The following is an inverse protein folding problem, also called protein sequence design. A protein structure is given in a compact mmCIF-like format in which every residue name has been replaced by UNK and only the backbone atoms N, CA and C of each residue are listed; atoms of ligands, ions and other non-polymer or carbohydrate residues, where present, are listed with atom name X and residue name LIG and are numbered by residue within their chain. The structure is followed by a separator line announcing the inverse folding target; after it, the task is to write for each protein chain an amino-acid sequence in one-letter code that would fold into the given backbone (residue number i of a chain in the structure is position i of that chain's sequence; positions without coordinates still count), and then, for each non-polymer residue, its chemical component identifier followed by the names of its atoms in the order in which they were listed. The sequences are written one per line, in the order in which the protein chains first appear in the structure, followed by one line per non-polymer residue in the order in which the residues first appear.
data_IF_763205394353
#
_entry.id   IF_763205394353
#
_cell.length_a   1.000
_cell.length_b   1.000
_cell.length_c   1.000
_cell.angle_alpha   90.00
_cell.angle_beta   90.00
_cell.angle_gamma   90.00
#
_symmetry.space_group_name_H-M   'P 1'
#
loop_
_entity.id
_entity.type
_entity.pdbx_description
1 polymer ?
2 polymer ?
3 non-polymer ?
4 water ?
#
# COMPACT_ATOMS: atom_id res chain seq x y z
N UNK A 31 12.27 0.72 -28.05
CA UNK A 31 12.63 -0.67 -28.20
C UNK A 31 13.58 -1.12 -27.09
N UNK A 32 13.05 -1.86 -26.11
CA UNK A 32 13.87 -2.38 -25.02
C UNK A 32 14.81 -3.46 -25.53
N UNK A 33 16.11 -3.19 -25.45
CA UNK A 33 17.10 -4.08 -26.02
C UNK A 33 18.02 -4.77 -25.03
N UNK A 34 19.23 -4.23 -24.88
CA UNK A 34 20.29 -4.92 -24.17
C UNK A 34 20.47 -4.49 -22.70
N UNK A 35 20.58 -5.49 -21.83
CA UNK A 35 20.85 -5.24 -20.42
C UNK A 35 22.33 -4.93 -20.18
N UNK A 36 22.62 -3.66 -19.90
CA UNK A 36 23.99 -3.22 -19.71
C UNK A 36 24.34 -2.97 -18.25
N UNK A 37 23.83 -3.82 -17.36
CA UNK A 37 24.20 -3.77 -15.95
C UNK A 37 25.71 -3.87 -15.75
N UNK A 38 26.35 -4.63 -16.63
CA UNK A 38 27.80 -4.82 -16.57
C UNK A 38 28.57 -3.57 -16.95
N UNK A 39 27.87 -2.56 -17.44
CA UNK A 39 28.51 -1.30 -17.83
C UNK A 39 28.12 -0.13 -16.94
N UNK A 40 27.20 -0.35 -16.01
CA UNK A 40 26.79 0.69 -15.09
C UNK A 40 27.13 0.30 -13.65
N UNK A 41 27.54 1.27 -12.86
CA UNK A 41 27.87 1.02 -11.46
C UNK A 41 27.22 2.05 -10.54
N UNK A 42 26.67 1.59 -9.43
CA UNK A 42 25.95 2.45 -8.50
C UNK A 42 26.87 2.91 -7.36
N UNK A 43 26.55 4.06 -6.78
CA UNK A 43 27.44 4.70 -5.82
C UNK A 43 26.68 5.54 -4.79
N UNK A 44 27.23 5.62 -3.57
CA UNK A 44 26.66 6.41 -2.49
C UNK A 44 25.21 6.02 -2.15
N UNK A 45 24.99 4.73 -1.91
CA UNK A 45 23.67 4.24 -1.56
C UNK A 45 23.36 4.50 -0.10
N UNK A 46 22.25 5.18 0.16
CA UNK A 46 21.74 5.34 1.51
C UNK A 46 20.22 5.27 1.49
N UNK A 47 19.65 4.59 2.48
CA UNK A 47 18.22 4.70 2.70
C UNK A 47 18.01 6.02 3.41
N UNK A 48 16.92 6.71 3.10
CA UNK A 48 16.62 7.98 3.75
C UNK A 48 16.49 7.76 5.26
N UNK A 49 15.75 6.73 5.64
CA UNK A 49 15.70 6.30 7.04
C UNK A 49 15.48 4.79 7.12
N UNK A 50 15.92 4.19 8.22
CA UNK A 50 15.97 2.74 8.33
C UNK A 50 14.79 2.12 9.07
N UNK A 51 13.95 2.95 9.67
CA UNK A 51 12.83 2.45 10.47
C UNK A 51 11.64 3.42 10.48
N UNK A 52 10.44 2.87 10.34
CA UNK A 52 9.22 3.69 10.37
C UNK A 52 7.94 2.88 10.61
N UNK A 53 6.82 3.58 10.59
CA UNK A 53 5.50 2.98 10.79
C UNK A 53 4.68 3.07 9.50
N UNK A 54 4.59 1.96 8.75
CA UNK A 54 3.78 1.90 7.53
C UNK A 54 2.29 2.20 7.78
N UNK A 55 1.85 2.06 9.02
CA UNK A 55 0.45 2.31 9.37
C UNK A 55 0.15 3.77 9.72
N UNK A 56 1.20 4.59 9.81
CA UNK A 56 1.04 6.03 9.96
C UNK A 56 1.69 6.76 8.79
N UNK A 57 1.50 6.21 7.60
CA UNK A 57 2.02 6.79 6.35
C UNK A 57 3.54 6.83 6.30
N UNK A 58 4.18 5.96 7.09
CA UNK A 58 5.63 5.86 7.08
C UNK A 58 6.13 5.19 5.83
N UNK A 59 7.22 5.72 5.28
CA UNK A 59 7.92 5.14 4.15
C UNK A 59 9.37 5.57 4.18
N UNK A 60 10.07 5.42 3.06
CA UNK A 60 11.43 5.94 2.97
C UNK A 60 11.80 6.16 1.51
N UNK A 61 13.10 6.30 1.25
CA UNK A 61 13.59 6.47 -0.10
C UNK A 61 14.91 5.73 -0.26
N UNK A 62 15.12 5.15 -1.43
CA UNK A 62 16.46 4.73 -1.79
C UNK A 62 17.00 5.75 -2.78
N UNK A 63 18.24 6.16 -2.58
CA UNK A 63 18.84 7.16 -3.43
C UNK A 63 20.25 6.74 -3.79
N UNK A 64 20.66 7.03 -5.02
CA UNK A 64 22.01 6.68 -5.43
C UNK A 64 22.48 7.38 -6.69
N UNK A 65 23.79 7.49 -6.84
CA UNK A 65 24.41 7.92 -8.08
C UNK A 65 24.69 6.69 -8.93
N UNK A 66 24.93 6.90 -10.21
CA UNK A 66 25.35 5.82 -11.08
C UNK A 66 26.21 6.35 -12.23
N UNK A 67 27.20 5.56 -12.61
CA UNK A 67 28.08 5.93 -13.72
C UNK A 67 28.11 4.84 -14.78
N UNK A 68 28.01 5.25 -16.03
CA UNK A 68 28.10 4.35 -17.16
C UNK A 68 29.53 4.31 -17.68
N UNK A 69 30.32 3.37 -17.20
CA UNK A 69 31.67 3.18 -17.74
C UNK A 69 31.56 2.70 -19.19
N UNK A 70 31.80 3.63 -20.11
CA UNK A 70 31.65 3.36 -21.52
C UNK A 70 30.52 4.15 -22.14
N UNK A 71 30.05 3.71 -23.30
CA UNK A 71 28.96 4.38 -24.00
C UNK A 71 27.79 3.42 -24.19
N UNK A 72 26.60 3.97 -24.40
CA UNK A 72 25.40 3.17 -24.65
C UNK A 72 24.54 3.81 -25.73
N UNK A 73 23.44 3.16 -26.09
CA UNK A 73 22.54 3.71 -27.10
C UNK A 73 21.07 3.48 -26.75
N UNK A 74 20.18 4.10 -27.55
CA UNK A 74 18.74 4.01 -27.36
C UNK A 74 18.26 2.55 -27.34
N UNK A 75 17.84 2.10 -26.17
CA UNK A 75 17.35 0.74 -26.01
C UNK A 75 18.08 -0.03 -24.95
N UNK A 76 19.35 0.31 -24.71
CA UNK A 76 20.11 -0.30 -23.64
C UNK A 76 19.46 0.06 -22.31
N UNK A 77 19.53 -0.84 -21.35
CA UNK A 77 18.85 -0.60 -20.08
C UNK A 77 19.60 -1.15 -18.88
N UNK A 78 19.31 -0.58 -17.72
CA UNK A 78 19.81 -1.18 -16.47
C UNK A 78 18.70 -1.30 -15.44
N UNK A 79 18.95 -2.09 -14.40
CA UNK A 79 17.89 -2.46 -13.47
C UNK A 79 18.21 -2.23 -12.00
N UNK A 80 17.16 -2.17 -11.20
CA UNK A 80 17.26 -2.18 -9.75
C UNK A 80 16.26 -3.22 -9.25
N UNK A 81 16.59 -3.94 -8.19
CA UNK A 81 15.69 -4.99 -7.73
C UNK A 81 15.43 -4.95 -6.23
N UNK A 82 14.16 -4.97 -5.86
CA UNK A 82 13.75 -4.88 -4.46
C UNK A 82 13.57 -6.26 -3.85
N UNK A 83 13.98 -6.41 -2.58
CA UNK A 83 13.86 -7.66 -1.83
C UNK A 83 12.42 -7.98 -1.44
N UNK A 84 12.23 -9.04 -0.67
CA UNK A 84 10.91 -9.42 -0.18
C UNK A 84 10.32 -8.39 0.78
N UNK A 85 11.18 -7.76 1.57
CA UNK A 85 10.73 -6.91 2.67
C UNK A 85 10.07 -5.61 2.22
N UNK A 86 10.47 -5.10 1.08
CA UNK A 86 9.99 -3.80 0.62
C UNK A 86 9.26 -3.87 -0.71
N UNK A 87 8.56 -2.78 -1.05
CA UNK A 87 7.95 -2.63 -2.37
C UNK A 87 8.31 -1.26 -2.91
N UNK A 88 7.83 -0.95 -4.11
CA UNK A 88 8.13 0.32 -4.73
C UNK A 88 6.87 1.09 -5.10
N UNK A 89 5.72 0.48 -4.84
CA UNK A 89 4.44 1.08 -5.18
C UNK A 89 3.58 1.31 -3.95
N UNK A 90 3.86 0.57 -2.89
CA UNK A 90 3.16 0.73 -1.63
C UNK A 90 1.68 0.41 -1.73
N UNK A 91 0.86 1.26 -1.14
CA UNK A 91 -0.58 1.01 -1.09
C UNK A 91 -1.31 1.43 -2.36
N UNK A 92 -0.55 1.78 -3.40
CA UNK A 92 -1.14 2.04 -4.70
C UNK A 92 -1.16 0.76 -5.53
N UNK A 93 -2.36 0.32 -5.91
CA UNK A 93 -2.53 -0.93 -6.64
C UNK A 93 -2.31 -0.75 -8.14
N UNK A 94 -1.54 -1.67 -8.74
CA UNK A 94 -1.32 -1.67 -10.17
C UNK A 94 -1.69 -3.00 -10.82
N UNK A 95 -2.56 -3.75 -10.14
CA UNK A 95 -3.01 -5.04 -10.67
C UNK A 95 -3.90 -4.87 -11.90
N UNK A 96 -4.68 -3.80 -11.92
CA UNK A 96 -5.51 -3.49 -13.08
C UNK A 96 -4.72 -2.69 -14.10
N UNK A 97 -3.40 -2.76 -14.02
CA UNK A 97 -2.52 -2.03 -14.92
C UNK A 97 -1.30 -2.87 -15.31
N UNK A 98 -1.52 -4.17 -15.42
CA UNK A 98 -0.46 -5.11 -15.80
C UNK A 98 0.76 -5.11 -14.88
N UNK A 99 0.52 -4.86 -13.59
CA UNK A 99 1.57 -4.84 -12.58
C UNK A 99 2.77 -3.97 -12.95
N UNK A 100 2.51 -2.99 -13.81
CA UNK A 100 3.55 -2.09 -14.28
C UNK A 100 3.20 -0.66 -13.88
N UNK A 101 4.08 -0.01 -13.14
CA UNK A 101 3.88 1.38 -12.80
C UNK A 101 4.91 2.25 -13.49
N UNK A 102 4.44 3.30 -14.18
CA UNK A 102 5.35 4.21 -14.89
C UNK A 102 6.15 4.99 -13.86
N UNK A 103 7.32 5.48 -14.25
CA UNK A 103 8.10 6.28 -13.33
C UNK A 103 8.62 7.52 -14.05
N UNK A 104 8.60 8.65 -13.34
CA UNK A 104 9.01 9.94 -13.88
C UNK A 104 10.29 9.86 -14.71
N UNK A 105 10.25 10.45 -15.89
CA UNK A 105 11.38 10.43 -16.82
C UNK A 105 12.65 10.95 -16.18
N UNK A 106 13.78 10.34 -16.51
CA UNK A 106 15.08 10.81 -16.08
C UNK A 106 15.68 11.69 -17.17
N UNK A 107 15.95 12.94 -16.83
CA UNK A 107 16.26 13.96 -17.82
C UNK A 107 17.62 14.60 -17.62
N UNK A 108 18.00 15.48 -18.54
CA UNK A 108 19.21 16.27 -18.41
C UNK A 108 18.86 17.59 -17.74
N UNK A 109 19.84 18.49 -17.65
CA UNK A 109 19.58 19.82 -17.10
C UNK A 109 18.73 20.63 -18.06
N UNK A 110 19.06 20.55 -19.35
CA UNK A 110 18.38 21.34 -20.36
C UNK A 110 17.06 20.73 -20.86
N UNK A 111 16.49 19.82 -20.08
CA UNK A 111 15.15 19.33 -20.35
C UNK A 111 15.01 17.93 -20.91
N UNK A 112 15.69 17.67 -22.02
CA UNK A 112 15.52 16.41 -22.77
C UNK A 112 15.69 15.15 -21.93
N UNK A 113 14.80 14.19 -22.15
CA UNK A 113 14.80 12.94 -21.41
C UNK A 113 16.02 12.07 -21.73
N UNK A 114 16.65 11.54 -20.70
CA UNK A 114 17.83 10.71 -20.87
C UNK A 114 17.45 9.24 -20.76
N UNK A 115 16.40 8.97 -19.99
CA UNK A 115 15.93 7.61 -19.81
C UNK A 115 14.45 7.57 -19.42
N UNK A 116 13.77 6.52 -19.86
CA UNK A 116 12.40 6.27 -19.40
C UNK A 116 12.41 5.11 -18.42
N UNK A 117 11.72 5.29 -17.30
CA UNK A 117 11.80 4.35 -16.18
C UNK A 117 10.48 3.68 -15.88
N UNK A 118 10.53 2.39 -15.57
CA UNK A 118 9.33 1.64 -15.25
C UNK A 118 9.56 0.69 -14.09
N UNK A 119 8.49 0.28 -13.42
CA UNK A 119 8.62 -0.58 -12.26
C UNK A 119 7.63 -1.75 -12.32
N UNK A 120 8.14 -2.96 -12.18
CA UNK A 120 7.29 -4.14 -12.16
C UNK A 120 7.01 -4.56 -10.73
N UNK A 121 5.74 -4.56 -10.36
CA UNK A 121 5.28 -4.85 -9.01
C UNK A 121 5.56 -6.31 -8.62
N UNK A 122 5.27 -7.22 -9.54
CA UNK A 122 5.40 -8.64 -9.27
C UNK A 122 6.86 -9.06 -9.06
N UNK A 123 7.74 -8.55 -9.92
CA UNK A 123 9.16 -8.91 -9.85
C UNK A 123 9.95 -7.85 -9.09
N UNK A 124 9.27 -6.80 -8.63
CA UNK A 124 9.92 -5.71 -7.91
C UNK A 124 11.12 -5.18 -8.67
N UNK A 125 10.94 -4.91 -9.96
CA UNK A 125 12.08 -4.53 -10.80
C UNK A 125 11.96 -3.16 -11.45
N UNK A 126 12.93 -2.30 -11.19
CA UNK A 126 13.03 -1.02 -11.84
C UNK A 126 13.85 -1.19 -13.10
N UNK A 127 13.28 -0.79 -14.24
CA UNK A 127 13.99 -0.84 -15.49
C UNK A 127 14.11 0.55 -16.09
N UNK A 128 15.35 1.00 -16.22
CA UNK A 128 15.65 2.29 -16.83
C UNK A 128 16.20 2.06 -18.23
N UNK A 129 15.44 2.49 -19.23
CA UNK A 129 15.86 2.30 -20.63
C UNK A 129 16.17 3.63 -21.32
N UNK A 130 17.35 3.71 -21.92
CA UNK A 130 17.86 4.97 -22.46
C UNK A 130 17.14 5.46 -23.71
N UNK A 131 17.14 6.78 -23.88
CA UNK A 131 16.59 7.40 -25.07
C UNK A 131 17.74 7.65 -26.05
N UNK A 132 17.41 8.13 -27.24
CA UNK A 132 18.42 8.41 -28.27
C UNK A 132 19.38 9.51 -27.84
N UNK A 133 18.98 10.28 -26.83
CA UNK A 133 19.82 11.34 -26.28
C UNK A 133 21.22 10.84 -25.99
N UNK A 134 21.32 9.60 -25.54
CA UNK A 134 22.59 9.01 -25.13
C UNK A 134 23.43 8.54 -26.32
N UNK A 135 22.85 8.51 -27.51
CA UNK A 135 23.56 8.05 -28.70
C UNK A 135 24.83 8.86 -28.99
N UNK A 136 24.65 10.16 -29.18
CA UNK A 136 25.78 11.04 -29.46
C UNK A 136 26.45 11.56 -28.19
N UNK A 137 26.25 10.87 -27.08
CA UNK A 137 26.87 11.24 -25.82
C UNK A 137 27.91 10.22 -25.39
N UNK A 138 28.52 10.45 -24.23
CA UNK A 138 29.59 9.59 -23.73
C UNK A 138 29.77 9.79 -22.23
N UNK A 139 30.17 8.72 -21.54
CA UNK A 139 30.45 8.77 -20.11
C UNK A 139 29.32 9.40 -19.31
N UNK A 140 28.20 8.68 -19.20
CA UNK A 140 26.99 9.20 -18.58
C UNK A 140 26.98 9.05 -17.07
N UNK A 141 26.76 10.15 -16.36
CA UNK A 141 26.61 10.10 -14.91
C UNK A 141 25.21 10.53 -14.51
N UNK A 142 24.71 10.00 -13.39
CA UNK A 142 23.36 10.33 -12.97
C UNK A 142 23.04 10.01 -11.53
N UNK A 143 21.81 10.28 -11.13
CA UNK A 143 21.34 9.98 -9.78
C UNK A 143 19.83 9.78 -9.77
N UNK A 144 19.35 8.99 -8.81
CA UNK A 144 17.92 8.83 -8.63
C UNK A 144 17.51 8.72 -7.17
N UNK A 145 16.26 9.10 -6.91
CA UNK A 145 15.63 8.96 -5.61
C UNK A 145 14.26 8.35 -5.81
N UNK A 146 14.06 7.16 -5.25
CA UNK A 146 12.81 6.44 -5.44
C UNK A 146 12.20 6.05 -4.10
N UNK A 147 10.90 6.33 -3.92
CA UNK A 147 10.23 6.02 -2.66
C UNK A 147 10.11 4.52 -2.44
N UNK A 148 10.33 4.09 -1.21
CA UNK A 148 10.19 2.69 -0.84
C UNK A 148 9.17 2.54 0.28
N UNK A 149 8.35 1.50 0.16
CA UNK A 149 7.28 1.25 1.11
C UNK A 149 7.42 -0.15 1.67
N UNK A 150 6.52 -0.52 2.58
CA UNK A 150 6.56 -1.85 3.16
C UNK A 150 5.91 -2.86 2.22
N UNK A 151 6.18 -4.13 2.44
CA UNK A 151 5.44 -5.20 1.79
C UNK A 151 4.55 -5.82 2.84
N UNK A 152 3.31 -5.36 2.92
CA UNK A 152 2.38 -5.77 3.97
C UNK A 152 2.18 -7.28 4.00
N UNK A 153 2.27 -7.91 2.84
CA UNK A 153 2.09 -9.35 2.74
C UNK A 153 3.32 -10.12 3.23
N UNK A 154 4.51 -9.64 2.88
CA UNK A 154 5.74 -10.38 3.16
C UNK A 154 6.49 -9.89 4.39
N UNK A 155 6.12 -8.71 4.89
CA UNK A 155 6.59 -8.24 6.18
C UNK A 155 5.36 -7.95 7.05
N UNK A 156 4.59 -8.99 7.36
CA UNK A 156 3.26 -8.81 7.95
C UNK A 156 3.31 -8.38 9.41
N UNK A 157 4.44 -8.58 10.05
CA UNK A 157 4.57 -8.27 11.47
C UNK A 157 5.58 -7.15 11.71
N UNK A 158 5.39 -6.43 12.82
CA UNK A 158 6.38 -5.44 13.24
C UNK A 158 7.69 -6.14 13.56
N UNK A 159 8.80 -5.59 13.09
CA UNK A 159 10.10 -6.17 13.37
C UNK A 159 11.20 -5.67 12.45
N UNK A 160 12.37 -6.28 12.56
CA UNK A 160 13.51 -5.92 11.74
C UNK A 160 13.75 -6.94 10.63
N UNK A 161 13.66 -6.47 9.39
CA UNK A 161 13.83 -7.30 8.21
C UNK A 161 15.12 -6.96 7.47
N UNK A 162 15.61 -7.94 6.71
CA UNK A 162 16.73 -7.71 5.80
C UNK A 162 16.18 -7.03 4.56
N UNK A 163 16.90 -6.03 4.06
CA UNK A 163 16.47 -5.32 2.86
C UNK A 163 17.67 -5.00 1.98
N UNK A 164 18.14 -5.99 1.26
CA UNK A 164 19.32 -5.82 0.41
C UNK A 164 18.96 -5.51 -1.03
N UNK A 165 19.13 -4.25 -1.42
CA UNK A 165 18.68 -3.77 -2.72
C UNK A 165 19.75 -4.00 -3.80
N UNK A 166 19.34 -4.49 -4.95
CA UNK A 166 20.27 -4.71 -6.05
C UNK A 166 20.19 -3.60 -7.09
N UNK A 167 21.34 -3.05 -7.47
CA UNK A 167 21.42 -2.10 -8.57
C UNK A 167 22.60 -2.44 -9.47
N UNK A 168 22.32 -2.69 -10.74
CA UNK A 168 23.35 -3.00 -11.72
C UNK A 168 24.21 -4.20 -11.31
N UNK A 169 23.55 -5.29 -10.95
CA UNK A 169 24.23 -6.52 -10.53
C UNK A 169 25.17 -6.30 -9.35
N UNK A 170 24.76 -5.41 -8.46
CA UNK A 170 25.55 -5.08 -7.28
C UNK A 170 24.62 -4.98 -6.07
N UNK A 171 24.97 -5.69 -5.01
CA UNK A 171 24.11 -5.75 -3.84
C UNK A 171 24.48 -4.75 -2.75
N UNK A 172 23.46 -4.06 -2.23
CA UNK A 172 23.63 -3.07 -1.18
C UNK A 172 22.81 -3.50 0.02
N UNK A 173 23.51 -3.92 1.08
CA UNK A 173 22.87 -4.45 2.27
C UNK A 173 22.33 -3.36 3.19
N UNK A 174 21.06 -3.53 3.57
CA UNK A 174 20.43 -2.63 4.53
C UNK A 174 19.58 -3.42 5.49
N UNK A 175 19.37 -2.87 6.68
CA UNK A 175 18.42 -3.44 7.61
C UNK A 175 17.26 -2.47 7.78
N UNK A 176 16.05 -2.95 7.49
CA UNK A 176 14.88 -2.09 7.56
C UNK A 176 14.04 -2.52 8.76
N UNK A 177 13.34 -1.59 9.39
CA UNK A 177 12.57 -1.93 10.59
C UNK A 177 11.18 -1.32 10.61
N UNK A 178 10.16 -2.18 10.59
CA UNK A 178 8.78 -1.73 10.57
C UNK A 178 8.17 -1.78 11.96
N UNK A 179 7.80 -0.61 12.47
CA UNK A 179 7.07 -0.54 13.72
C UNK A 179 5.62 -0.16 13.46
N UNK A 180 4.81 -1.16 13.10
CA UNK A 180 3.40 -0.93 12.79
C UNK A 180 2.63 -0.44 14.01
N UNK A 181 1.76 0.54 13.80
CA UNK A 181 0.77 0.88 14.81
C UNK A 181 -0.24 -0.26 14.85
N UNK A 182 -0.26 -0.98 15.98
CA UNK A 182 -1.08 -2.17 16.15
C UNK A 182 -2.54 -1.99 15.73
N UNK A 183 -3.05 -2.93 14.92
CA UNK A 183 -4.46 -2.95 14.53
C UNK A 183 -5.36 -3.35 15.71
N UNK A 184 -4.74 -3.82 16.79
CA UNK A 184 -5.49 -4.20 17.98
C UNK A 184 -5.77 -2.98 18.85
N UNK A 185 -6.84 -2.26 18.51
CA UNK A 185 -7.15 -0.99 19.13
C UNK A 185 -8.63 -0.89 19.45
N UNK A 186 -8.96 -0.25 20.57
CA UNK A 186 -10.35 -0.10 20.98
C UNK A 186 -10.55 0.44 22.39
N UNK A 187 -11.82 0.65 22.74
CA UNK A 187 -12.20 1.10 24.07
C UNK A 187 -11.60 0.19 25.13
N UNK A 188 -11.18 0.77 26.26
CA UNK A 188 -10.46 0.02 27.26
C UNK A 188 -11.35 -0.56 28.38
N UNK A 189 -12.45 -1.20 27.97
CA UNK A 189 -13.26 -2.00 28.87
C UNK A 189 -13.32 -3.42 28.31
N UNK A 190 -13.53 -4.43 29.17
CA UNK A 190 -13.52 -5.83 28.72
C UNK A 190 -14.59 -6.14 27.67
N UNK A 191 -15.54 -5.23 27.49
CA UNK A 191 -16.61 -5.40 26.52
C UNK A 191 -16.71 -4.18 25.59
N UNK A 192 -15.64 -3.40 25.52
CA UNK A 192 -15.61 -2.21 24.71
C UNK A 192 -15.42 -2.46 23.22
N UNK A 193 -16.12 -1.67 22.41
CA UNK A 193 -16.02 -1.75 20.96
C UNK A 193 -14.57 -1.58 20.51
N UNK A 194 -14.15 -2.41 19.57
CA UNK A 194 -12.79 -2.35 19.04
C UNK A 194 -12.76 -2.77 17.57
N UNK A 195 -12.41 -1.82 16.71
CA UNK A 195 -12.36 -2.08 15.27
C UNK A 195 -11.25 -1.27 14.64
N UNK A 196 -10.59 -1.86 13.62
CA UNK A 196 -9.55 -1.17 12.89
C UNK A 196 -9.64 -1.49 11.41
N UNK A 197 -9.02 -0.66 10.59
CA UNK A 197 -9.04 -0.84 9.15
C UNK A 197 -7.87 -0.16 8.49
N UNK A 198 -7.65 -0.46 7.21
CA UNK A 198 -6.58 0.15 6.44
C UNK A 198 -6.82 -0.03 4.95
N UNK A 199 -6.60 1.04 4.19
CA UNK A 199 -6.66 0.95 2.74
C UNK A 199 -5.30 0.53 2.23
N UNK A 200 -5.18 -0.73 1.81
CA UNK A 200 -3.88 -1.26 1.41
C UNK A 200 -3.72 -1.36 -0.11
N UNK A 201 -4.77 -1.04 -0.86
CA UNK A 201 -4.63 -0.98 -2.31
C UNK A 201 -5.43 0.14 -2.94
N UNK A 202 -4.80 0.96 -3.77
CA UNK A 202 -5.55 1.97 -4.52
C UNK A 202 -5.13 2.07 -5.97
N UNK A 203 -6.08 1.85 -6.87
CA UNK A 203 -5.84 1.93 -8.30
C UNK A 203 -6.07 3.35 -8.81
N UNK A 204 -4.98 4.07 -9.03
CA UNK A 204 -5.05 5.44 -9.52
C UNK A 204 -4.73 5.54 -11.02
N UNK A 205 -4.18 4.46 -11.58
CA UNK A 205 -3.67 4.49 -12.95
C UNK A 205 -4.71 4.09 -14.01
N UNK A 206 -5.41 2.99 -13.77
CA UNK A 206 -6.30 2.39 -14.76
C UNK A 206 -7.42 3.32 -15.23
N UNK A 207 -8.01 4.05 -14.30
CA UNK A 207 -9.22 4.80 -14.58
C UNK A 207 -10.39 4.02 -14.03
N UNK A 208 -10.12 2.78 -13.63
CA UNK A 208 -11.11 1.94 -12.98
C UNK A 208 -11.48 2.48 -11.61
N UNK A 209 -10.53 3.16 -10.97
CA UNK A 209 -10.74 3.75 -9.66
C UNK A 209 -11.25 2.77 -8.60
N UNK A 210 -10.44 1.78 -8.26
CA UNK A 210 -10.83 0.78 -7.28
C UNK A 210 -9.93 0.84 -6.06
N UNK A 211 -10.38 0.26 -4.96
CA UNK A 211 -9.56 0.19 -3.76
C UNK A 211 -9.81 -1.07 -2.93
N UNK A 212 -8.76 -1.56 -2.30
CA UNK A 212 -8.82 -2.73 -1.43
C UNK A 212 -8.53 -2.29 0.00
N UNK A 213 -9.45 -2.61 0.91
CA UNK A 213 -9.32 -2.22 2.30
C UNK A 213 -9.58 -3.39 3.23
N UNK A 214 -8.71 -3.58 4.22
CA UNK A 214 -8.90 -4.65 5.20
C UNK A 214 -9.47 -4.10 6.50
N UNK A 215 -10.59 -4.66 6.94
CA UNK A 215 -11.17 -4.28 8.21
C UNK A 215 -10.96 -5.36 9.26
N UNK A 216 -10.42 -4.98 10.42
CA UNK A 216 -10.31 -5.91 11.53
C UNK A 216 -11.41 -5.64 12.57
N UNK A 217 -12.43 -6.49 12.55
CA UNK A 217 -13.53 -6.40 13.51
C UNK A 217 -13.21 -7.21 14.76
N UNK A 218 -13.25 -6.54 15.91
CA UNK A 218 -12.95 -7.15 17.20
C UNK A 218 -11.56 -7.80 17.31
N UNK A 219 -10.48 -7.01 17.11
CA UNK A 219 -9.14 -7.59 17.24
C UNK A 219 -8.78 -7.93 18.69
N UNK A 220 -9.44 -7.27 19.65
CA UNK A 220 -9.24 -7.58 21.05
C UNK A 220 -9.91 -8.90 21.38
N UNK A 221 -10.71 -9.39 20.43
CA UNK A 221 -11.57 -10.57 20.57
C UNK A 221 -12.18 -10.74 21.95
N UNK A 222 -12.70 -9.64 22.48
CA UNK A 222 -13.42 -9.66 23.74
C UNK A 222 -14.89 -9.99 23.51
N UNK A 223 -15.59 -10.37 24.58
CA UNK A 223 -16.99 -10.74 24.51
C UNK A 223 -17.89 -9.54 24.18
N UNK A 224 -18.47 -9.55 23.00
CA UNK A 224 -19.32 -8.44 22.56
C UNK A 224 -20.74 -8.89 22.26
N UNK A 225 -21.70 -8.03 22.56
CA UNK A 225 -23.11 -8.34 22.34
C UNK A 225 -23.75 -7.40 21.35
N UNK A 226 -24.73 -7.92 20.60
CA UNK A 226 -25.46 -7.16 19.58
C UNK A 226 -24.58 -6.20 18.78
N UNK A 227 -23.51 -6.75 18.22
CA UNK A 227 -22.47 -5.94 17.57
C UNK A 227 -22.85 -5.51 16.15
N UNK A 228 -22.59 -4.23 15.87
CA UNK A 228 -22.85 -3.67 14.54
C UNK A 228 -21.60 -2.98 14.00
N UNK A 229 -21.39 -3.13 12.70
CA UNK A 229 -20.23 -2.56 12.02
C UNK A 229 -20.67 -1.75 10.81
N UNK A 230 -20.10 -0.56 10.69
CA UNK A 230 -20.43 0.39 9.64
C UNK A 230 -19.18 0.71 8.84
N UNK A 231 -19.27 0.62 7.52
CA UNK A 231 -18.16 0.98 6.66
C UNK A 231 -18.55 2.17 5.80
N UNK A 232 -17.95 3.33 6.08
CA UNK A 232 -18.21 4.53 5.30
C UNK A 232 -16.99 4.86 4.48
N UNK A 233 -17.22 5.46 3.32
CA UNK A 233 -16.11 5.99 2.55
C UNK A 233 -16.11 7.51 2.54
N UNK A 234 -16.31 8.13 3.71
CA UNK A 234 -16.30 9.61 3.76
C UNK A 234 -15.95 10.29 5.10
N UNK A 235 -15.70 9.52 6.15
CA UNK A 235 -15.44 10.10 7.48
C UNK A 235 -16.58 11.00 7.96
N UNK A 236 -16.29 12.29 8.14
CA UNK A 236 -17.29 13.21 8.67
C UNK A 236 -18.05 13.97 7.58
N UNK A 237 -17.34 14.38 6.52
CA UNK A 237 -17.97 15.11 5.43
C UNK A 237 -18.01 14.30 4.14
N UNK A 238 -19.22 14.02 3.64
CA UNK A 238 -19.40 13.29 2.39
C UNK A 238 -18.74 14.01 1.23
N UNK A 239 -18.89 15.32 1.20
CA UNK A 239 -18.36 16.13 0.11
C UNK A 239 -16.84 16.17 0.06
N UNK A 240 -16.19 15.52 1.02
CA UNK A 240 -14.73 15.56 1.08
C UNK A 240 -13.98 14.23 0.88
N UNK A 241 -14.68 13.14 0.64
CA UNK A 241 -13.99 11.89 0.33
C UNK A 241 -14.58 11.28 -0.92
N UNK A 242 -13.70 10.99 -1.87
CA UNK A 242 -14.06 10.41 -3.16
C UNK A 242 -14.72 9.02 -3.05
N UNK A 243 -14.49 8.30 -1.95
CA UNK A 243 -14.99 6.94 -1.81
C UNK A 243 -16.49 6.77 -2.03
N UNK A 244 -16.89 5.59 -2.48
CA UNK A 244 -18.28 5.31 -2.82
C UNK A 244 -18.64 3.93 -2.30
N UNK A 245 -19.64 3.86 -1.43
CA UNK A 245 -20.08 2.58 -0.89
C UNK A 245 -21.56 2.32 -1.17
N UNK A 246 -21.81 1.29 -1.97
CA UNK A 246 -23.17 0.85 -2.28
C UNK A 246 -23.11 -0.59 -2.78
N UNK A 247 -24.27 -1.19 -3.03
CA UNK A 247 -24.32 -2.58 -3.47
C UNK A 247 -23.64 -2.75 -4.83
N UNK A 248 -23.51 -1.64 -5.56
CA UNK A 248 -22.88 -1.65 -6.88
C UNK A 248 -21.37 -1.55 -6.81
N UNK A 249 -20.87 -0.57 -6.07
CA UNK A 249 -19.44 -0.26 -6.06
C UNK A 249 -18.66 -0.99 -4.97
N UNK A 250 -19.35 -1.81 -4.18
CA UNK A 250 -18.69 -2.43 -3.03
C UNK A 250 -18.91 -3.93 -2.91
N UNK A 251 -17.81 -4.66 -2.73
CA UNK A 251 -17.87 -6.10 -2.49
C UNK A 251 -17.26 -6.40 -1.13
N UNK A 252 -17.92 -7.25 -0.36
CA UNK A 252 -17.49 -7.57 0.99
C UNK A 252 -17.30 -9.06 1.19
N UNK A 253 -16.20 -9.43 1.83
CA UNK A 253 -16.00 -10.82 2.23
C UNK A 253 -15.67 -10.89 3.72
N UNK A 254 -16.31 -11.82 4.43
CA UNK A 254 -16.16 -11.89 5.87
C UNK A 254 -15.56 -13.23 6.30
N UNK A 255 -14.54 -13.15 7.16
CA UNK A 255 -13.78 -14.32 7.58
C UNK A 255 -13.71 -14.44 9.09
N UNK A 256 -14.24 -15.54 9.61
CA UNK A 256 -14.06 -15.89 11.01
C UNK A 256 -12.61 -16.32 11.23
N UNK A 257 -11.93 -15.66 12.16
CA UNK A 257 -10.54 -15.97 12.47
C UNK A 257 -10.48 -17.05 13.55
N UNK A 258 -9.49 -17.93 13.47
CA UNK A 258 -9.31 -18.96 14.47
C UNK A 258 -8.30 -18.54 15.53
N UNK A 259 -7.13 -18.09 15.08
CA UNK A 259 -6.08 -17.66 15.99
C UNK A 259 -5.73 -16.20 15.71
N UNK A 260 -6.27 -15.30 16.52
CA UNK A 260 -6.00 -13.87 16.41
C UNK A 260 -4.50 -13.60 16.58
N UNK A 261 -3.84 -14.50 17.31
CA UNK A 261 -2.40 -14.44 17.54
C UNK A 261 -1.58 -14.43 16.25
N UNK A 262 -2.22 -14.71 15.12
CA UNK A 262 -1.51 -14.89 13.86
C UNK A 262 -1.90 -13.90 12.78
N UNK A 263 -2.75 -12.93 13.12
CA UNK A 263 -3.11 -11.88 12.18
C UNK A 263 -1.94 -10.92 11.98
N UNK A 264 -1.93 -10.22 10.85
CA UNK A 264 -0.82 -9.33 10.51
C UNK A 264 -0.92 -8.01 11.27
N UNK A 265 0.24 -7.42 11.54
CA UNK A 265 0.29 -6.06 12.10
C UNK A 265 0.16 -5.07 10.97
N UNK A 266 0.27 -5.57 9.74
CA UNK A 266 0.33 -4.73 8.55
C UNK A 266 -1.01 -4.55 7.86
N UNK A 267 -2.03 -5.20 8.41
CA UNK A 267 -3.39 -5.23 7.85
C UNK A 267 -3.54 -6.12 6.61
N UNK A 268 -2.47 -6.74 6.13
CA UNK A 268 -2.61 -7.69 5.03
C UNK A 268 -3.40 -8.90 5.50
N UNK A 269 -4.32 -9.36 4.66
CA UNK A 269 -5.11 -10.54 4.99
C UNK A 269 -5.25 -11.45 3.78
N UNK A 270 -4.86 -12.71 3.95
CA UNK A 270 -4.91 -13.68 2.87
C UNK A 270 -6.22 -14.46 2.93
N UNK A 271 -7.07 -14.29 1.90
CA UNK A 271 -8.37 -14.96 1.84
C UNK A 271 -8.23 -16.48 1.95
N UNK A 272 -7.14 -17.02 1.43
CA UNK A 272 -6.94 -18.46 1.39
C UNK A 272 -6.16 -19.01 2.58
N UNK A 273 -5.85 -18.13 3.53
CA UNK A 273 -5.24 -18.56 4.78
C UNK A 273 -6.24 -19.45 5.51
N UNK A 274 -5.74 -20.56 6.06
CA UNK A 274 -6.58 -21.50 6.79
C UNK A 274 -7.03 -20.89 8.12
N UNK A 275 -6.30 -19.88 8.58
CA UNK A 275 -6.65 -19.15 9.79
C UNK A 275 -7.95 -18.39 9.60
N UNK A 276 -8.33 -18.20 8.35
CA UNK A 276 -9.56 -17.49 8.00
C UNK A 276 -10.61 -18.43 7.41
N UNK A 277 -11.85 -18.27 7.84
CA UNK A 277 -12.96 -19.03 7.28
C UNK A 277 -14.05 -18.12 6.74
N UNK A 278 -14.20 -18.06 5.42
CA UNK A 278 -15.19 -17.18 4.82
C UNK A 278 -16.60 -17.57 5.27
N UNK A 279 -17.32 -16.59 5.82
CA UNK A 279 -18.67 -16.80 6.29
C UNK A 279 -19.65 -15.86 5.58
N UNK A 280 -19.20 -15.34 4.44
CA UNK A 280 -19.98 -14.41 3.61
C UNK A 280 -21.40 -14.94 3.33
N UNK A 281 -21.52 -16.26 3.19
CA UNK A 281 -22.81 -16.88 2.96
C UNK A 281 -23.72 -16.88 4.17
N UNK A 282 -23.22 -16.42 5.30
CA UNK A 282 -24.00 -16.37 6.53
C UNK A 282 -24.48 -14.95 6.83
N UNK A 283 -24.12 -14.01 5.95
CA UNK A 283 -24.44 -12.61 6.16
C UNK A 283 -25.33 -12.05 5.06
N UNK A 284 -26.20 -12.91 4.53
CA UNK A 284 -27.08 -12.52 3.44
C UNK A 284 -28.03 -11.41 3.86
N UNK A 285 -28.81 -11.66 4.91
CA UNK A 285 -29.74 -10.67 5.43
C UNK A 285 -29.17 -9.91 6.62
N UNK A 286 -27.92 -9.45 6.49
CA UNK A 286 -27.27 -8.70 7.55
C UNK A 286 -26.41 -7.56 7.01
N UNK A 287 -26.65 -7.19 5.75
CA UNK A 287 -25.86 -6.14 5.11
C UNK A 287 -26.76 -5.11 4.42
N UNK A 288 -26.47 -3.83 4.63
CA UNK A 288 -27.32 -2.76 4.09
C UNK A 288 -26.54 -1.61 3.48
N UNK A 289 -26.98 -1.17 2.31
CA UNK A 289 -26.36 -0.03 1.63
C UNK A 289 -27.36 1.09 1.48
N UNK A 290 -28.43 1.03 2.26
CA UNK A 290 -29.53 1.97 2.12
C UNK A 290 -29.11 3.39 2.46
N UNK A 291 -28.37 3.54 3.55
CA UNK A 291 -27.90 4.86 3.96
C UNK A 291 -26.71 5.29 3.11
N UNK A 292 -26.56 6.59 2.92
CA UNK A 292 -25.64 7.11 1.91
C UNK A 292 -24.17 6.90 2.21
N UNK A 293 -23.50 6.19 1.31
CA UNK A 293 -22.06 5.96 1.39
C UNK A 293 -21.65 5.18 2.64
N UNK A 294 -22.46 4.21 3.03
CA UNK A 294 -22.15 3.37 4.19
C UNK A 294 -22.73 1.97 4.07
N UNK A 295 -22.00 0.98 4.57
CA UNK A 295 -22.47 -0.40 4.60
C UNK A 295 -22.64 -0.87 6.05
N UNK A 296 -23.81 -1.40 6.37
CA UNK A 296 -24.06 -1.89 7.72
C UNK A 296 -23.85 -3.40 7.78
N UNK A 297 -23.19 -3.86 8.84
CA UNK A 297 -23.02 -5.29 9.04
C UNK A 297 -23.47 -5.72 10.43
N UNK A 298 -24.60 -6.43 10.48
CA UNK A 298 -25.14 -6.94 11.73
C UNK A 298 -24.41 -8.21 12.16
N UNK A 299 -23.31 -8.04 12.89
CA UNK A 299 -22.54 -9.18 13.39
C UNK A 299 -23.27 -9.90 14.52
N UNK A 300 -23.96 -9.15 15.38
CA UNK A 300 -24.71 -9.72 16.48
C UNK A 300 -23.83 -10.17 17.62
N UNK A 301 -24.19 -11.29 18.26
CA UNK A 301 -23.40 -11.82 19.36
C UNK A 301 -22.15 -12.54 18.85
N UNK A 302 -21.01 -11.85 18.92
CA UNK A 302 -19.76 -12.41 18.40
C UNK A 302 -18.79 -12.75 19.51
N UNK A 303 -17.77 -13.54 19.17
CA UNK A 303 -16.83 -14.03 20.17
C UNK A 303 -15.41 -13.96 19.65
N UNK A 304 -15.26 -14.10 18.35
CA UNK A 304 -13.94 -14.15 17.73
C UNK A 304 -13.66 -12.88 16.94
N UNK A 305 -12.44 -12.76 16.44
CA UNK A 305 -12.08 -11.66 15.55
C UNK A 305 -12.60 -12.01 14.15
N UNK A 306 -13.02 -11.00 13.41
CA UNK A 306 -13.46 -11.20 12.03
C UNK A 306 -12.72 -10.28 11.09
N UNK A 307 -12.31 -10.81 9.94
CA UNK A 307 -11.68 -9.98 8.92
C UNK A 307 -12.70 -9.66 7.84
N UNK A 308 -12.78 -8.40 7.44
CA UNK A 308 -13.64 -8.02 6.33
C UNK A 308 -12.83 -7.43 5.19
N UNK A 309 -12.74 -8.19 4.10
CA UNK A 309 -12.11 -7.70 2.89
C UNK A 309 -13.08 -6.84 2.11
N UNK A 310 -12.64 -5.64 1.79
CA UNK A 310 -13.44 -4.65 1.10
C UNK A 310 -12.86 -4.37 -0.29
N UNK A 311 -13.71 -4.47 -1.30
CA UNK A 311 -13.34 -4.14 -2.66
C UNK A 311 -14.27 -3.04 -3.15
N UNK A 312 -13.81 -1.81 -3.10
CA UNK A 312 -14.66 -0.67 -3.40
C UNK A 312 -14.17 0.20 -4.53
N UNK A 313 -14.82 1.34 -4.72
CA UNK A 313 -14.45 2.29 -5.76
C UNK A 313 -14.53 3.73 -5.25
N UNK A 314 -13.91 4.64 -6.00
CA UNK A 314 -14.01 6.07 -5.71
C UNK A 314 -14.33 6.84 -6.98
N UNK A 315 -15.05 7.95 -6.84
CA UNK A 315 -15.48 8.75 -7.99
C UNK A 315 -14.33 9.49 -8.67
N UNK A 316 -14.65 10.25 -9.71
CA UNK A 316 -13.64 11.03 -10.43
C UNK A 316 -13.61 12.49 -10.00
N UNK A 317 -14.09 12.78 -8.79
CA UNK A 317 -14.11 14.14 -8.28
C UNK A 317 -12.70 14.66 -8.00
N UNK A 318 -11.72 13.77 -8.07
CA UNK A 318 -10.33 14.13 -7.90
C UNK A 318 -9.91 14.40 -6.47
N UNK A 319 -10.88 14.60 -5.57
CA UNK A 319 -10.58 14.84 -4.16
C UNK A 319 -10.23 13.52 -3.52
N UNK A 320 -9.68 13.59 -2.32
CA UNK A 320 -9.05 12.43 -1.70
C UNK A 320 -10.00 11.34 -1.26
N UNK A 321 -9.46 10.13 -1.12
CA UNK A 321 -10.20 8.99 -0.62
C UNK A 321 -10.03 8.89 0.89
N UNK A 322 -11.09 9.24 1.63
CA UNK A 322 -11.06 9.19 3.08
C UNK A 322 -12.18 8.26 3.55
N UNK A 323 -11.88 7.32 4.44
CA UNK A 323 -12.90 6.39 4.89
C UNK A 323 -12.99 6.34 6.41
N UNK A 324 -14.04 5.72 6.91
CA UNK A 324 -14.20 5.54 8.35
C UNK A 324 -14.99 4.29 8.66
N UNK A 325 -14.49 3.47 9.58
CA UNK A 325 -15.24 2.31 10.04
C UNK A 325 -15.65 2.47 11.50
N UNK A 326 -16.91 2.19 11.79
CA UNK A 326 -17.46 2.39 13.12
C UNK A 326 -18.06 1.09 13.66
N UNK A 327 -17.70 0.73 14.89
CA UNK A 327 -18.29 -0.44 15.52
C UNK A 327 -18.99 -0.07 16.81
N UNK A 328 -20.19 -0.61 17.02
CA UNK A 328 -20.93 -0.35 18.25
C UNK A 328 -21.51 -1.63 18.84
N UNK A 329 -21.58 -1.69 20.17
CA UNK A 329 -22.10 -2.86 20.84
C UNK A 329 -22.58 -2.62 22.28
N UNK A 330 -23.34 -3.58 22.79
CA UNK A 330 -23.77 -3.58 24.18
C UNK A 330 -23.01 -4.66 24.94
N UNK A 331 -23.32 -4.82 26.22
CA UNK A 331 -22.76 -5.91 27.00
C UNK A 331 -23.69 -7.12 26.93
N UNK A 332 -23.13 -8.29 26.55
CA UNK A 332 -23.90 -9.54 26.50
C UNK A 332 -24.48 -9.94 27.86
N UNK A 333 -23.81 -9.56 28.93
CA UNK A 333 -24.24 -9.94 30.28
C UNK A 333 -25.19 -8.93 30.91
N UNK A 334 -24.98 -7.65 30.60
CA UNK A 334 -25.76 -6.58 31.23
C UNK A 334 -27.01 -6.23 30.43
N UNK A 335 -26.80 -5.58 29.28
CA UNK A 335 -27.91 -5.03 28.51
C UNK A 335 -27.68 -3.54 28.35
N UNK A 336 -27.16 -2.93 29.40
CA UNK A 336 -26.65 -1.57 29.33
C UNK A 336 -25.21 -1.64 28.84
N UNK A 337 -24.35 -0.75 29.32
CA UNK A 337 -22.94 -0.72 28.94
C UNK A 337 -22.74 -0.63 27.42
N UNK A 338 -23.12 0.50 26.85
CA UNK A 338 -22.96 0.73 25.43
C UNK A 338 -21.54 1.17 25.14
N UNK A 339 -21.07 0.89 23.93
CA UNK A 339 -19.79 1.43 23.48
C UNK A 339 -19.75 1.55 21.97
N UNK A 340 -19.11 2.62 21.51
CA UNK A 340 -18.94 2.87 20.08
C UNK A 340 -17.49 3.28 19.81
N UNK A 341 -16.99 2.98 18.62
CA UNK A 341 -15.59 3.23 18.29
C UNK A 341 -15.41 3.46 16.79
N UNK A 342 -14.67 4.50 16.43
CA UNK A 342 -14.46 4.84 15.03
C UNK A 342 -13.00 4.73 14.62
N UNK A 343 -12.78 4.61 13.31
CA UNK A 343 -11.42 4.44 12.79
C UNK A 343 -11.31 5.07 11.40
N UNK A 344 -10.47 6.09 11.28
CA UNK A 344 -10.31 6.83 10.03
C UNK A 344 -9.17 6.30 9.19
N UNK A 345 -9.36 6.31 7.86
CA UNK A 345 -8.30 5.95 6.93
C UNK A 345 -8.13 6.97 5.82
N UNK A 346 -6.88 7.18 5.41
CA UNK A 346 -6.53 8.02 4.28
C UNK A 346 -5.08 7.72 3.90
N UNK A 347 -4.74 7.84 2.62
CA UNK A 347 -3.37 7.57 2.17
C UNK A 347 -2.68 8.77 1.53
N UNK A 348 -1.36 8.78 1.59
CA UNK A 348 -0.56 9.86 1.02
C UNK A 348 0.33 9.37 -0.13
N UNK A 349 0.52 10.22 -1.13
CA UNK A 349 1.34 9.90 -2.30
C UNK A 349 2.75 10.44 -2.18
N UNK A 350 3.75 9.60 -2.47
CA UNK A 350 5.13 10.06 -2.57
C UNK A 350 5.53 10.07 -4.04
N UNK A 351 6.73 10.57 -4.32
CA UNK A 351 7.18 10.67 -5.71
C UNK A 351 8.64 10.27 -5.90
N UNK A 352 8.93 9.76 -7.08
CA UNK A 352 10.29 9.43 -7.46
C UNK A 352 10.94 10.58 -8.21
N UNK A 353 12.27 10.56 -8.26
CA UNK A 353 13.01 11.61 -8.93
C UNK A 353 14.30 11.07 -9.51
N UNK A 354 14.74 11.65 -10.62
CA UNK A 354 15.96 11.23 -11.26
C UNK A 354 16.50 12.24 -12.24
N UNK A 355 17.82 12.22 -12.45
CA UNK A 355 18.46 13.09 -13.42
C UNK A 355 19.77 12.46 -13.87
N UNK A 356 20.26 12.88 -15.03
CA UNK A 356 21.51 12.35 -15.57
C UNK A 356 22.01 13.24 -16.71
N UNK A 357 23.26 13.04 -17.10
CA UNK A 357 23.84 13.77 -18.21
C UNK A 357 25.06 13.09 -18.80
N UNK A 358 25.38 13.49 -20.03
CA UNK A 358 26.58 13.05 -20.72
C UNK A 358 27.25 14.24 -21.39
N UNK A 359 27.93 13.99 -22.51
CA UNK A 359 28.69 15.03 -23.17
C UNK A 359 28.20 15.31 -24.59
N UNK A 360 27.97 16.59 -24.90
CA UNK A 360 27.38 16.99 -26.16
C UNK A 360 28.35 16.90 -27.35
N UNK A 361 28.80 15.68 -27.65
CA UNK A 361 29.68 15.45 -28.79
C UNK A 361 29.68 13.97 -29.18
N UNK B 1 -4.25 15.75 13.39
CA UNK B 1 -5.67 15.58 13.57
C UNK B 1 -6.48 16.30 12.52
N UNK B 4 -7.51 5.63 13.96
CA UNK B 4 -6.58 6.35 13.12
C UNK B 4 -5.47 5.49 12.56
N UNK B 5 -5.49 5.30 11.23
CA UNK B 5 -4.40 4.64 10.54
C UNK B 5 -4.32 5.17 9.12
N UNK B 6 -3.11 5.28 8.58
CA UNK B 6 -2.93 5.86 7.26
C UNK B 6 -1.83 5.17 6.46
N UNK B 7 -2.00 5.12 5.14
CA UNK B 7 -1.04 4.46 4.28
C UNK B 7 -0.24 5.41 3.41
N UNK B 8 0.60 4.83 2.55
CA UNK B 8 1.42 5.61 1.62
C UNK B 8 1.78 4.77 0.40
N UNK B 9 1.80 5.42 -0.77
CA UNK B 9 2.14 4.75 -2.01
C UNK B 9 2.65 5.72 -3.07
N UNK B 10 2.98 5.17 -4.24
CA UNK B 10 3.52 5.98 -5.34
C UNK B 10 2.62 5.90 -6.58
N UNK B 11 2.62 6.97 -7.36
CA UNK B 11 1.88 6.99 -8.62
C UNK B 11 2.80 6.98 -9.82
N UNK B 12 4.08 7.24 -9.58
CA UNK B 12 5.07 7.29 -10.64
C UNK B 12 5.04 8.61 -11.39
N UNK B 13 3.84 9.07 -11.71
CA UNK B 13 3.65 10.35 -12.38
C UNK B 13 2.98 11.36 -11.45
X LIG C 1 27.67 -3.33 -11.35
X LIG D 1 -25.51 4.27 -0.27
#
# INVERSE_FOLDING_TARGET
MRGSHHHHHHENLYFQGSLAVAEPVVNAADAKGTNVNDKVTASDFKLEKTAFDPNQSGNTFMAANFKVTGQVKSGDYFTAKLPDSVTGNGDVDYSNSNNTMPIADIKSTNGDVVAKATYDILTKTYTFVFTDYVNDKENINGQFSLPLFTDRAKAPKSGTYDANINIADEMFDNKITYNYSSPIAGIDKPNGANISSQIIGVDTASGQNTYKQTVFVNPKQRVLGNTWVYIKGYQDKIEESSGKVSATDTKLRIFEVNDTSKLSDSYYADPNDSNLKEVTGEFKDKISYKYDNVASINFGDINKTYVVLVEGHYDNTGKNLKTQVIQENIDPATGKDYSIFGWNNENVVRYGGGSADGDSAVN
GQSGSSGSGSNGD
MG MG
MG MG
#
